data_IF_932895428902
#
_entry.id   IF_932895428902
#
_cell.length_a   1.000
_cell.length_b   1.000
_cell.length_c   1.000
_cell.angle_alpha   90.00
_cell.angle_beta   90.00
_cell.angle_gamma   90.00
#
_symmetry.space_group_name_H-M   'P 1'
#
loop_
_entity.id
_entity.type
_entity.pdbx_description
1 polymer ?
#
# COMPACT_ATOMS: atom_id res chain seq x y z
N UNK A 1 10.64 -10.15 -20.15
CA UNK A 1 9.48 -9.77 -18.69
C UNK A 1 8.26 -9.63 -19.42
N UNK A 2 7.35 -10.48 -19.44
CA UNK A 2 6.39 -9.98 -19.74
C UNK A 2 5.07 -8.81 -19.22
N UNK A 3 4.81 -8.39 -19.79
CA UNK A 3 4.50 -6.52 -19.37
C UNK A 3 3.48 -6.82 -18.37
N UNK A 4 2.75 -7.69 -18.14
CA UNK A 4 1.61 -8.58 -16.91
C UNK A 4 2.73 -8.44 -15.65
N UNK A 5 4.20 -9.00 -15.81
CA UNK A 5 5.02 -9.40 -14.67
C UNK A 5 5.13 -7.83 -14.31
N UNK A 6 5.88 -7.16 -14.72
CA UNK A 6 6.55 -6.10 -14.32
C UNK A 6 5.05 -5.04 -14.25
N UNK A 7 3.79 -5.05 -14.34
CA UNK A 7 2.71 -4.76 -13.85
C UNK A 7 2.73 -4.77 -12.71
N UNK A 8 2.66 -6.22 -12.07
CA UNK A 8 2.97 -6.57 -10.46
C UNK A 8 3.23 -6.14 -10.04
N UNK A 9 5.19 -6.43 -10.19
CA UNK A 9 6.33 -5.83 -9.68
C UNK A 9 5.85 -4.13 -8.99
N UNK A 10 5.15 -3.28 -9.64
CA UNK A 10 5.17 -2.01 -9.47
C UNK A 10 4.12 -2.05 -8.59
N UNK A 11 3.41 -2.79 -8.61
CA UNK A 11 1.90 -2.52 -7.56
C UNK A 11 2.48 -2.79 -6.39
N UNK A 12 3.44 -3.87 -6.60
CA UNK A 12 3.70 -4.90 -5.14
C UNK A 12 4.68 -3.15 -4.51
N UNK A 13 5.47 -3.04 -5.25
CA UNK A 13 6.54 -1.54 -4.79
C UNK A 13 5.69 -0.39 -3.96
N UNK A 14 4.69 -0.01 -5.02
CA UNK A 14 4.09 0.72 -4.45
C UNK A 14 3.41 0.55 -3.13
N UNK A 15 2.49 -0.77 -2.99
CA UNK A 15 2.00 -1.03 -2.04
C UNK A 15 2.79 -1.02 -0.55
N UNK A 16 4.48 -1.52 -1.10
CA UNK A 16 5.32 -1.40 0.13
C UNK A 16 5.77 -0.67 0.56
N UNK A 17 5.86 1.01 -0.64
CA UNK A 17 5.88 2.07 -0.06
C UNK A 17 5.14 2.87 0.47
N UNK A 18 3.80 2.79 -0.04
CA UNK A 18 2.17 3.28 1.19
C UNK A 18 2.62 2.41 2.51
N UNK A 19 3.15 1.59 2.25
CA UNK A 19 3.18 0.70 4.03
C UNK A 19 4.18 1.23 5.05
N UNK A 20 5.32 1.92 4.15
CA UNK A 20 6.24 2.37 4.80
C UNK A 20 6.39 3.68 5.13
N UNK A 21 5.41 4.59 4.57
CA UNK A 21 4.94 5.98 4.89
C UNK A 21 3.99 6.12 5.78
N UNK A 22 2.83 5.04 5.77
CA UNK A 22 2.11 5.01 7.04
C UNK A 22 2.77 4.74 8.80
N UNK A 23 3.99 3.53 8.27
CA UNK A 23 4.84 3.33 9.66
C UNK A 23 5.20 4.26 10.17
N UNK A 24 5.84 5.56 9.27
CA UNK A 24 6.49 6.48 9.43
C UNK A 24 5.83 7.61 10.18
N UNK A 25 4.61 7.83 9.69
CA UNK A 25 3.61 8.25 10.34
C UNK A 25 2.90 8.13 11.53
N UNK A 26 2.80 6.63 11.67
CA UNK A 26 2.49 5.83 12.88
C UNK A 26 3.18 6.47 13.95
N UNK A 27 4.99 6.18 14.16
CA UNK A 27 6.32 6.29 14.61
C UNK A 27 6.13 7.77 15.23
N UNK A 28 6.41 8.47 14.56
CA UNK A 28 6.65 10.37 14.46
C UNK A 28 5.27 11.07 15.10
N UNK A 29 6.01 11.33 16.74
CA UNK A 29 4.85 12.03 17.10
C UNK A 29 4.34 13.35 17.02
N UNK A 30 5.22 13.75 15.90
CA UNK A 30 5.10 14.91 15.53
C UNK A 30 4.71 14.98 14.25
N UNK A 31 3.88 14.10 13.49
CA UNK A 31 2.74 13.63 13.06
C UNK A 31 1.42 14.18 13.03
N UNK A 32 1.38 14.28 14.81
CA UNK A 32 -0.35 14.51 14.97
C UNK A 32 -0.91 14.08 15.85
N UNK A 33 -2.47 14.27 15.92
CA UNK A 33 -2.91 13.41 17.65
C UNK A 33 -2.37 12.18 17.09
N UNK A 34 -3.08 10.93 17.90
CA UNK A 34 -2.76 9.49 17.69
C UNK A 34 -3.93 9.25 16.98
N UNK A 35 -5.09 9.74 16.70
CA UNK A 35 -6.34 9.68 15.86
C UNK A 35 -5.49 9.97 14.26
N UNK A 36 -5.49 11.20 13.94
CA UNK A 36 -4.53 11.49 12.54
C UNK A 36 -3.53 10.60 12.39
N UNK A 37 -2.79 10.04 12.83
CA UNK A 37 -1.86 8.72 12.86
C UNK A 37 -2.61 7.35 12.36
N UNK A 38 -3.86 7.02 13.72
CA UNK A 38 -4.29 5.96 13.16
C UNK A 38 -5.41 6.27 11.73
N UNK A 39 -5.85 7.50 11.30
CA UNK A 39 -6.54 7.54 10.09
C UNK A 39 -5.87 7.40 8.90
N UNK A 40 -4.58 7.97 9.03
CA UNK A 40 -3.30 7.30 8.06
C UNK A 40 -3.06 5.98 8.14
N UNK A 41 -3.03 5.42 9.05
CA UNK A 41 -2.19 3.78 9.07
C UNK A 41 -3.55 2.94 8.54
N UNK A 42 -4.98 3.68 8.90
CA UNK A 42 -6.23 2.95 8.15
C UNK A 42 -6.59 3.13 6.84
N UNK A 43 -6.13 4.37 6.14
CA UNK A 43 -5.99 4.47 4.59
C UNK A 43 -5.08 3.82 3.72
N UNK A 44 -4.01 3.78 4.45
CA UNK A 44 -2.71 3.30 3.69
C UNK A 44 -2.82 1.62 3.92
N UNK A 45 -3.60 0.49 4.58
CA UNK A 45 -4.14 -0.52 5.00
C UNK A 45 -5.12 -0.82 4.12
N UNK A 46 -5.75 0.00 3.75
CA UNK A 46 -7.18 -0.34 2.71
C UNK A 46 -6.46 -0.46 1.08
N UNK A 47 -5.37 1.17 1.08
CA UNK A 47 -4.82 1.28 -0.80
C UNK A 47 -4.22 0.19 -0.43
N UNK A 48 -3.23 -0.35 0.01
CA UNK A 48 -2.72 -2.28 0.06
C UNK A 48 -3.85 -2.54 0.08
N UNK A 49 -4.64 -3.02 0.51
CA UNK A 49 -6.20 -4.43 0.38
C UNK A 49 -6.14 -3.92 -1.25
N UNK A 50 -6.48 -2.49 -1.52
CA UNK A 50 -7.48 -2.58 -3.03
C UNK A 50 -5.97 -2.56 -4.08
N UNK A 51 -4.36 -2.61 -3.72
CA UNK A 51 -3.62 -3.18 -4.93
C UNK A 51 -3.53 -4.68 -4.71
N UNK A 52 -3.73 -5.00 -3.46
CA UNK A 52 -3.36 -6.90 -3.39
C UNK A 52 -4.71 -7.18 -4.41
N UNK A 53 -5.44 -6.97 -4.21
CA UNK A 53 -6.49 -7.36 -5.06
C UNK A 53 -6.67 -6.92 -6.48
N UNK A 54 -6.20 -6.18 -7.20
CA UNK A 54 -6.08 -6.33 -8.26
C UNK A 54 -4.89 -6.67 -8.95
N UNK A 55 -3.41 -7.29 -7.84
CA UNK A 55 -2.43 -8.42 -8.48
C UNK A 55 -3.51 -9.19 -8.37
N UNK A 56 -4.41 -9.60 -7.45
CA UNK A 56 -4.40 -11.02 -7.98
C UNK A 56 -5.79 -11.24 -8.27
N UNK A 57 -6.32 -10.14 -9.39
CA UNK A 57 -7.46 -10.28 -10.67
C UNK A 57 -6.48 -10.10 -11.88
N UNK A 58 -5.56 -9.75 -11.67
CA UNK A 58 -4.69 -9.81 -13.36
C UNK A 58 -3.63 -10.72 -13.02
N UNK A 59 -3.30 -11.34 -11.81
CA UNK A 59 -2.55 -12.78 -12.06
C UNK A 59 -3.69 -14.08 -12.37
N UNK A 60 -4.69 -13.79 -12.38
CA UNK A 60 -5.81 -14.77 -12.56
C UNK A 60 -6.35 -14.85 -13.95
N UNK A 61 -6.39 -13.73 -14.74
CA UNK A 61 -6.57 -13.24 -15.48
C UNK A 61 -5.65 -13.52 -16.76
N UNK A 62 -4.39 -13.69 -16.35
CA UNK A 62 -3.11 -13.67 -17.11
C UNK A 62 -2.57 -15.42 -17.22
#
# INVERSE_FOLDING_TARGET
>A
MDDTDDLVERLLVLAGGLMEDASTVAVLRESGSVDQRLAVVQQAARDVGALVEAIAVIRRDT
#
